data_IF_924078104151
#
_entry.id   IF_924078104151
#
_cell.length_a   1.000
_cell.length_b   1.000
_cell.length_c   1.000
_cell.angle_alpha   90.00
_cell.angle_beta   90.00
_cell.angle_gamma   90.00
#
_symmetry.space_group_name_H-M   'P 1'
#
loop_
_entity.id
_entity.type
_entity.pdbx_description
1 polymer ?
#
# COMPACT_ATOMS: atom_id res chain seq x y z
N UNK A 1 2.27 8.83 -33.83
CA UNK A 1 2.70 8.37 -35.34
C UNK A 1 3.55 9.16 -35.87
N UNK A 2 4.86 9.29 -36.02
CA UNK A 2 5.40 10.05 -37.27
C UNK A 2 5.08 9.29 -38.13
N UNK A 3 4.48 10.33 -39.62
CA UNK A 3 3.84 9.92 -40.75
C UNK A 3 3.36 8.83 -41.19
N UNK A 4 1.53 9.42 -40.70
CA UNK A 4 0.70 8.53 -41.00
C UNK A 4 0.60 7.03 -41.37
N UNK A 5 1.71 6.80 -40.57
CA UNK A 5 1.22 4.81 -40.22
C UNK A 5 0.45 4.41 -39.50
N UNK A 6 -0.13 3.30 -40.61
CA UNK A 6 -1.00 2.51 -39.01
C UNK A 6 -1.06 2.17 -37.97
N UNK A 7 -2.12 2.07 -37.61
CA UNK A 7 -1.50 1.61 -35.71
C UNK A 7 -1.54 0.31 -36.24
N UNK A 8 -0.57 -0.74 -35.33
CA UNK A 8 -0.57 -2.50 -35.30
C UNK A 8 -0.82 -2.55 -33.83
N UNK A 9 -1.88 -3.77 -33.83
CA UNK A 9 -2.19 -4.06 -32.26
C UNK A 9 -1.05 -5.48 -32.01
N UNK A 10 -0.58 -4.65 -30.75
CA UNK A 10 0.56 -5.33 -30.26
C UNK A 10 -0.06 -6.37 -29.41
N UNK A 11 -1.42 -6.19 -28.47
CA UNK A 11 -1.70 -7.43 -27.94
C UNK A 11 -3.53 -6.95 -27.74
N UNK A 12 -3.92 -8.11 -27.75
CA UNK A 12 -5.45 -7.99 -26.99
C UNK A 12 -5.31 -8.48 -26.00
N UNK A 13 -6.17 -8.24 -24.91
CA UNK A 13 -6.15 -8.19 -23.44
C UNK A 13 -7.87 -8.66 -23.33
N UNK A 14 -7.41 -9.73 -22.27
CA UNK A 14 -9.50 -10.43 -22.14
C UNK A 14 -10.01 -9.24 -21.19
N UNK A 15 -9.01 -8.88 -20.03
CA UNK A 15 -9.59 -7.89 -18.94
C UNK A 15 -9.47 -6.83 -19.09
N UNK A 16 -9.47 -5.46 -18.36
CA UNK A 16 -9.00 -4.22 -19.05
C UNK A 16 -8.00 -3.53 -18.81
N UNK A 17 -6.96 -3.14 -20.04
CA UNK A 17 -6.14 -2.76 -19.96
C UNK A 17 -5.50 -1.64 -18.75
N UNK A 18 -4.58 -1.77 -17.97
CA UNK A 18 -4.42 -0.49 -17.16
C UNK A 18 -3.45 -0.05 -16.97
N UNK A 19 -1.97 -0.17 -17.95
CA UNK A 19 -1.01 -0.05 -18.23
C UNK A 19 0.26 -0.70 -19.16
N UNK A 20 1.22 0.10 -19.41
CA UNK A 20 2.59 -0.70 -19.55
C UNK A 20 3.49 -0.25 -19.59
N UNK A 21 4.79 -1.09 -18.99
CA UNK A 21 6.10 -0.69 -18.96
C UNK A 21 7.06 -0.66 -19.63
N UNK A 22 8.17 -0.12 -20.46
CA UNK A 22 8.56 -0.06 -21.30
C UNK A 22 9.79 -0.64 -21.05
N UNK A 23 10.47 -1.58 -21.69
CA UNK A 23 12.03 -1.68 -21.59
C UNK A 23 12.60 -1.33 -22.85
N UNK A 24 14.31 -0.78 -22.82
CA UNK A 24 14.80 -0.58 -23.55
C UNK A 24 14.61 -1.58 -24.69
N UNK A 25 14.39 -1.52 -26.21
CA UNK A 25 14.75 -2.84 -27.38
C UNK A 25 13.27 -3.71 -26.91
N UNK A 26 13.36 -5.40 -26.53
CA UNK A 26 12.86 -6.08 -27.50
C UNK A 26 11.55 -6.58 -26.53
N UNK A 27 11.21 -5.90 -24.83
CA UNK A 27 10.57 -5.91 -24.41
C UNK A 27 9.86 -5.31 -23.45
N UNK A 28 8.31 -5.30 -23.33
CA UNK A 28 7.81 -4.35 -22.67
C UNK A 28 6.97 -5.34 -21.68
N UNK A 29 5.78 -5.15 -20.42
CA UNK A 29 5.40 -5.46 -19.70
C UNK A 29 3.92 -4.69 -19.64
N UNK A 30 2.94 -5.63 -20.07
CA UNK A 30 1.52 -4.84 -20.33
C UNK A 30 0.85 -5.78 -19.16
N UNK A 31 0.22 -4.47 -18.52
CA UNK A 31 -0.90 -5.10 -17.32
C UNK A 31 -2.14 -5.04 -17.52
N UNK A 32 -2.79 -5.85 -17.01
CA UNK A 32 -4.40 -6.11 -17.14
C UNK A 32 -4.78 -6.62 -15.81
N UNK A 33 -6.32 -5.48 -15.49
CA UNK A 33 -7.03 -5.49 -14.29
C UNK A 33 -8.55 -6.04 -14.73
N UNK A 34 -9.27 -6.64 -13.83
CA UNK A 34 -10.42 -6.97 -13.65
C UNK A 34 -10.84 -6.49 -11.90
N UNK A 35 -11.81 -5.09 -12.12
CA UNK A 35 -12.51 -4.96 -10.80
C UNK A 35 -13.09 -6.19 -10.18
N UNK A 36 -14.25 -6.49 -11.19
CA UNK A 36 -15.05 -7.59 -10.10
C UNK A 36 -14.22 -8.62 -9.70
N UNK A 37 -13.45 -8.80 -10.31
CA UNK A 37 -12.82 -10.20 -9.46
C UNK A 37 -11.64 -10.08 -8.98
N UNK A 38 -11.17 -8.92 -8.59
CA UNK A 38 -9.65 -8.12 -8.48
C UNK A 38 -9.09 -8.89 -9.12
N UNK A 39 -8.69 -9.61 -10.27
CA UNK A 39 -7.54 -10.09 -10.92
C UNK A 39 -7.00 -9.54 -11.82
N UNK A 40 -5.72 -9.35 -11.60
CA UNK A 40 -4.59 -8.76 -12.59
C UNK A 40 -3.62 -9.71 -13.00
N UNK A 41 -3.53 -9.61 -14.62
CA UNK A 41 -2.65 -10.13 -15.66
C UNK A 41 -1.47 -9.52 -15.73
N UNK A 42 -0.23 -10.03 -15.74
CA UNK A 42 1.08 -9.40 -16.41
C UNK A 42 1.74 -10.23 -17.40
N UNK A 43 1.48 -9.52 -18.63
CA UNK A 43 2.58 -9.69 -20.04
C UNK A 43 3.27 -9.61 -20.39
N UNK A 44 3.86 -10.65 -20.54
CA UNK A 44 5.73 -10.50 -21.70
C UNK A 44 5.27 -9.97 -23.09
N UNK A 45 5.33 -8.79 -23.56
CA UNK A 45 5.27 -8.36 -25.01
C UNK A 45 6.59 -7.88 -25.93
N UNK A 46 6.45 -8.27 -26.94
CA UNK A 46 7.91 -7.74 -28.05
C UNK A 46 7.00 -6.98 -29.18
N UNK A 47 7.38 -5.76 -28.80
CA UNK A 47 7.16 -4.55 -29.34
C UNK A 47 7.82 -4.33 -30.79
N UNK A 48 8.90 -4.42 -30.83
CA UNK A 48 9.75 -4.39 -31.91
C UNK A 48 9.90 -5.86 -32.47
N UNK A 49 9.51 -7.06 -32.82
CA UNK A 49 9.38 -8.23 -32.41
C UNK A 49 7.62 -9.31 -33.00
N UNK A 50 7.45 -8.95 -34.12
CA UNK A 50 6.27 -9.14 -34.44
C UNK A 50 6.07 -11.13 -34.39
N UNK A 51 6.96 -11.57 -34.42
CA UNK A 51 7.58 -12.59 -34.36
C UNK A 51 7.71 -13.55 -33.11
N UNK A 52 7.57 -13.04 -31.96
CA UNK A 52 7.27 -13.00 -30.04
C UNK A 52 6.25 -13.20 -30.07
N UNK A 53 5.31 -14.29 -29.86
CA UNK A 53 4.04 -14.15 -29.38
C UNK A 53 4.15 -13.56 -28.01
N UNK A 54 2.95 -13.02 -27.18
CA UNK A 54 2.90 -12.23 -26.08
C UNK A 54 2.76 -13.95 -25.05
N UNK A 55 3.52 -13.29 -23.48
CA UNK A 55 3.81 -14.45 -22.62
C UNK A 55 2.91 -14.01 -21.02
N UNK A 56 2.51 -14.75 -21.04
CA UNK A 56 1.89 -14.30 -19.70
C UNK A 56 3.14 -14.64 -18.44
N UNK A 57 2.96 -13.57 -17.64
CA UNK A 57 3.97 -13.85 -16.82
C UNK A 57 3.45 -13.81 -15.00
N UNK A 58 2.46 -13.27 -14.99
CA UNK A 58 1.68 -12.87 -13.56
C UNK A 58 0.08 -13.30 -13.66
N UNK A 59 -0.60 -14.38 -13.16
CA UNK A 59 -1.86 -14.00 -12.83
C UNK A 59 -2.30 -14.55 -11.68
N UNK A 60 -3.20 -13.63 -11.06
CA UNK A 60 -2.87 -13.39 -9.72
C UNK A 60 -4.50 -12.61 -9.00
N UNK A 61 -4.49 -12.48 -7.84
CA UNK A 61 -5.50 -11.54 -6.90
C UNK A 61 -4.55 -10.39 -6.91
N UNK A 62 -5.43 -9.10 -7.18
CA UNK A 62 -4.13 -7.94 -6.57
C UNK A 62 -4.76 -7.72 -4.97
N UNK A 63 -5.52 -8.39 -4.56
CA UNK A 63 -5.85 -8.54 -2.94
C UNK A 63 -4.72 -9.32 -1.86
N UNK A 64 -4.28 -10.29 -2.55
CA UNK A 64 -3.21 -11.01 -2.23
C UNK A 64 -2.35 -10.61 -2.14
N UNK A 65 -1.74 -9.27 -1.19
CA UNK A 65 -0.46 -9.02 -0.68
C UNK A 65 0.45 -9.54 -0.54
N UNK A 66 0.66 -11.00 -0.08
CA UNK A 66 1.63 -11.69 0.64
C UNK A 66 2.27 -12.38 -0.67
N UNK A 67 1.31 -12.75 -1.96
CA UNK A 67 2.45 -13.45 -3.03
C UNK A 67 2.15 -12.37 -4.16
N UNK A 68 1.98 -10.72 -4.16
CA UNK A 68 2.79 -9.52 -4.58
C UNK A 68 3.97 -10.02 -5.08
N UNK A 69 4.62 -9.52 -6.42
CA UNK A 69 6.12 -9.73 -7.50
C UNK A 69 6.24 -8.16 -7.47
N UNK A 70 5.69 -7.12 -6.77
CA UNK A 70 6.34 -5.99 -6.45
C UNK A 70 6.03 -5.35 -7.97
N UNK A 71 6.94 -4.20 -8.21
CA UNK A 71 6.70 -3.43 -9.66
C UNK A 71 8.43 -3.65 -9.82
N UNK A 72 8.34 -3.45 -11.17
CA UNK A 72 9.63 -2.90 -12.39
C UNK A 72 10.46 -1.95 -11.57
N UNK A 73 11.52 -2.25 -11.49
CA UNK A 73 12.52 -0.77 -11.15
C UNK A 73 12.55 -0.35 -12.47
N UNK A 74 12.54 1.15 -12.65
CA UNK A 74 12.73 1.90 -13.57
C UNK A 74 14.03 2.87 -13.75
N UNK A 75 14.59 3.37 -14.82
CA UNK A 75 15.96 4.14 -15.18
C UNK A 75 15.19 5.20 -16.08
N UNK A 76 16.16 6.00 -15.90
CA UNK A 76 15.71 7.20 -17.16
C UNK A 76 16.38 7.38 -17.94
N UNK A 77 15.81 7.15 -19.36
CA UNK A 77 16.74 7.54 -20.55
C UNK A 77 17.46 9.03 -20.86
N UNK A 78 18.13 9.25 -22.15
CA UNK A 78 18.73 10.59 -22.41
C UNK A 78 17.80 11.85 -22.80
N UNK A 79 16.85 10.96 -23.55
CA UNK A 79 15.34 11.85 -23.67
C UNK A 79 14.20 12.13 -22.32
N UNK A 80 14.78 11.51 -20.95
CA UNK A 80 13.87 11.23 -20.04
C UNK A 80 12.72 10.72 -19.87
N UNK A 81 12.76 9.90 -20.83
CA UNK A 81 11.65 9.05 -20.93
C UNK A 81 12.37 7.81 -19.31
N UNK A 82 11.08 7.06 -18.53
CA UNK A 82 11.49 6.13 -17.71
C UNK A 82 11.33 4.87 -18.49
N UNK A 83 11.97 3.98 -18.36
CA UNK A 83 11.93 2.95 -18.75
C UNK A 83 11.96 1.68 -17.81
N UNK A 84 11.83 0.50 -17.95
CA UNK A 84 12.31 -0.90 -17.40
C UNK A 84 13.84 -0.60 -17.11
N UNK A 85 14.59 -0.96 -16.24
CA UNK A 85 15.96 -1.32 -16.11
C UNK A 85 16.51 -2.64 -16.67
N UNK A 86 17.15 -2.99 -17.74
CA UNK A 86 17.75 -4.14 -17.62
C UNK A 86 19.12 -4.50 -17.12
N UNK A 87 18.86 -5.37 -16.68
CA UNK A 87 20.32 -6.42 -15.83
C UNK A 87 20.85 -7.21 -16.03
N UNK A 88 22.02 -6.66 -16.49
CA UNK A 88 23.00 -8.20 -17.46
C UNK A 88 23.93 -8.91 -15.87
N UNK A 89 23.44 -10.19 -15.98
CA UNK A 89 24.26 -11.11 -15.56
C UNK A 89 25.30 -11.72 -16.49
N UNK A 90 26.35 -12.47 -15.45
CA UNK A 90 26.82 -13.67 -16.61
C UNK A 90 25.25 -14.94 -16.88
N UNK A 91 24.80 -15.15 -16.45
CA UNK A 91 23.28 -16.01 -16.61
C UNK A 91 23.42 -15.70 -18.26
N UNK A 92 22.56 -16.52 -18.42
CA UNK A 92 22.00 -16.54 -19.97
C UNK A 92 20.01 -15.73 -19.21
N UNK A 93 19.53 -14.81 -20.99
CA UNK A 93 18.27 -14.60 -20.44
C UNK A 93 18.38 -12.87 -20.14
N UNK A 94 17.35 -12.52 -20.23
CA UNK A 94 17.04 -11.13 -19.61
C UNK A 94 15.82 -10.95 -18.40
N UNK A 95 17.05 -10.55 -17.58
CA UNK A 95 17.15 -9.83 -15.93
C UNK A 95 16.39 -8.22 -15.99
N UNK A 96 15.45 -7.92 -14.78
CA UNK A 96 14.99 -7.42 -14.58
C UNK A 96 15.10 -7.18 -13.20
N UNK A 97 14.97 -6.06 -12.11
CA UNK A 97 14.80 -5.99 -10.74
C UNK A 97 13.29 -5.70 -10.24
N UNK A 98 12.58 -6.18 -9.78
CA UNK A 98 10.97 -6.06 -8.87
C UNK A 98 11.37 -5.50 -7.59
N UNK A 99 10.36 -4.55 -7.16
CA UNK A 99 10.86 -3.87 -5.91
C UNK A 99 9.31 -4.14 -5.40
N UNK A 100 9.10 -4.70 -3.90
CA UNK A 100 7.69 -5.61 -3.64
C UNK A 100 8.15 -4.50 -2.12
N UNK A 101 6.65 -4.51 -1.45
CA UNK A 101 6.66 -3.96 0.21
C UNK A 101 6.46 -5.19 0.79
N UNK A 102 6.84 -6.43 0.62
CA UNK A 102 6.89 -8.10 1.43
C UNK A 102 6.04 -8.22 2.33
N UNK A 103 4.63 -7.96 1.97
CA UNK A 103 3.66 -7.90 3.18
C UNK A 103 3.73 -9.40 3.61
N UNK A 104 3.89 -9.74 5.20
CA UNK A 104 3.97 -10.89 5.61
C UNK A 104 2.58 -11.00 6.83
N UNK A 105 2.43 -11.86 7.88
CA UNK A 105 1.96 -11.72 8.82
C UNK A 105 2.66 -11.15 10.10
N UNK A 106 3.94 -10.78 9.59
CA UNK A 106 4.64 -9.70 11.06
C UNK A 106 4.96 -8.35 10.43
N UNK A 107 4.23 -8.37 9.24
CA UNK A 107 4.19 -6.46 8.71
C UNK A 107 5.30 -6.88 7.33
N UNK A 108 5.42 -5.75 6.88
CA UNK A 108 5.72 -5.31 5.50
C UNK A 108 7.41 -5.49 5.51
N UNK A 109 8.39 -6.45 4.88
CA UNK A 109 9.29 -6.45 4.54
C UNK A 109 9.74 -6.40 3.51
N UNK A 110 10.03 -5.18 2.68
CA UNK A 110 10.17 -4.66 1.62
C UNK A 110 11.40 -5.33 0.87
N UNK A 111 11.39 -5.93 -0.39
CA UNK A 111 12.33 -6.43 -0.71
C UNK A 111 12.63 -5.69 -2.57
N UNK A 112 13.89 -6.50 -2.95
CA UNK A 112 14.56 -6.39 -4.07
C UNK A 112 14.67 -7.71 -4.88
N UNK A 113 13.39 -8.22 -5.76
CA UNK A 113 14.38 -9.52 -6.27
C UNK A 113 14.71 -9.17 -7.92
N UNK A 114 15.18 -10.27 -8.22
CA UNK A 114 16.36 -10.08 -9.79
C UNK A 114 15.13 -11.11 -10.33
N UNK A 115 14.22 -10.87 -11.40
CA UNK A 115 13.63 -11.58 -12.10
C UNK A 115 14.29 -11.80 -13.34
N UNK A 116 14.25 -13.33 -13.76
CA UNK A 116 14.14 -13.63 -15.24
C UNK A 116 13.10 -14.02 -15.96
N UNK A 117 12.97 -12.86 -16.97
CA UNK A 117 11.76 -12.17 -17.45
C UNK A 117 11.58 -13.52 -19.19
N UNK A 118 12.34 -14.51 -19.21
CA UNK A 118 12.70 -15.41 -19.87
C UNK A 118 11.66 -16.91 -19.45
N UNK A 119 11.67 -17.08 -18.13
CA UNK A 119 11.50 -18.19 -17.28
C UNK A 119 11.05 -18.04 -16.14
N UNK A 120 10.46 -16.63 -15.86
CA UNK A 120 10.34 -16.45 -14.66
C UNK A 120 10.57 -16.53 -13.18
N UNK A 121 11.75 -17.36 -13.05
CA UNK A 121 12.48 -17.46 -12.09
C UNK A 121 13.10 -16.34 -11.43
N UNK A 122 13.12 -16.56 -10.11
CA UNK A 122 13.41 -14.69 -9.29
C UNK A 122 14.60 -15.84 -8.27
N UNK A 123 15.41 -14.50 -7.65
CA UNK A 123 16.03 -14.37 -7.21
C UNK A 123 15.84 -13.21 -5.50
N UNK A 124 16.10 -13.54 -4.23
CA UNK A 124 15.79 -12.18 -3.57
C UNK A 124 17.54 -11.87 -3.44
N UNK A 125 17.53 -10.35 -4.12
CA UNK A 125 19.45 -10.16 -3.63
C UNK A 125 18.88 -9.00 -2.49
N UNK A 126 18.28 -8.02 -2.50
CA UNK A 126 18.08 -7.33 -0.97
C UNK A 126 16.39 -7.80 -0.70
N UNK A 127 17.05 -7.20 0.84
CA UNK A 127 15.37 -7.26 2.00
C UNK A 127 15.68 -6.56 3.38
N UNK A 128 14.62 -5.46 2.95
CA UNK A 128 14.75 -4.78 4.53
C UNK A 128 14.90 -5.85 5.81
N UNK A 129 16.17 -5.49 6.59
CA UNK A 129 15.67 -5.90 8.02
C UNK A 129 14.21 -5.54 8.48
N UNK A 130 13.67 -6.39 9.65
CA UNK A 130 12.53 -6.85 10.11
C UNK A 130 12.88 -6.59 11.79
N UNK A 131 13.73 -6.33 12.25
CA UNK A 131 13.72 -5.94 13.50
C UNK A 131 14.02 -4.45 13.88
N UNK A 132 14.42 -3.58 13.83
CA UNK A 132 14.62 -2.28 14.02
C UNK A 132 14.22 -1.47 12.86
N UNK A 133 14.44 -1.57 11.56
CA UNK A 133 14.64 -0.52 10.68
C UNK A 133 12.94 -1.17 9.24
N UNK A 134 12.51 0.15 9.08
CA UNK A 134 11.99 0.00 7.40
C UNK A 134 12.80 0.48 6.51
N UNK A 135 12.94 -0.53 5.74
CA UNK A 135 13.75 0.03 4.61
C UNK A 135 13.07 0.03 3.48
N UNK A 136 13.40 1.06 2.36
CA UNK A 136 12.54 0.72 0.90
C UNK A 136 13.02 0.98 0.00
N UNK A 137 13.41 0.19 -1.04
CA UNK A 137 14.24 0.68 -2.80
C UNK A 137 13.18 1.91 -3.42
N UNK A 138 13.93 2.76 -3.22
CA UNK A 138 13.04 3.71 -4.13
C UNK A 138 13.98 3.94 -5.84
N UNK A 139 15.04 4.20 -6.06
CA UNK A 139 15.18 4.23 -7.30
C UNK A 139 16.82 3.93 -7.29
N UNK A 140 16.75 3.48 -8.70
CA UNK A 140 18.21 2.83 -9.35
C UNK A 140 19.51 4.24 -9.46
N UNK A 141 20.41 4.30 -9.04
CA UNK A 141 21.53 4.83 -8.94
C UNK A 141 22.44 4.68 -10.32
N UNK A 142 22.59 3.59 -10.48
CA UNK A 142 23.36 3.34 -11.53
C UNK A 142 22.77 3.54 -12.72
N UNK A 143 23.11 4.54 -13.64
CA UNK A 143 23.18 4.64 -14.85
C UNK A 143 23.56 4.36 -16.12
N UNK A 144 22.77 3.86 -17.17
CA UNK A 144 23.49 3.74 -18.14
C UNK A 144 22.37 4.72 -19.42
N UNK A 145 23.05 4.48 -20.77
CA UNK A 145 22.03 5.42 -21.54
C UNK A 145 21.25 4.57 -21.87
N UNK A 146 21.36 3.45 -22.26
CA UNK A 146 20.29 1.98 -22.59
C UNK A 146 19.30 1.37 -21.68
N UNK A 147 19.83 2.11 -19.92
CA UNK A 147 19.04 1.46 -19.10
C UNK A 147 19.61 -0.23 -18.80
N UNK A 148 20.45 -0.34 -19.26
CA UNK A 148 21.49 -1.82 -18.85
C UNK A 148 22.37 -1.44 -17.73
N UNK A 149 22.32 -2.13 -16.62
CA UNK A 149 22.97 -1.78 -15.42
C UNK A 149 23.36 -3.41 -15.16
N UNK A 150 24.90 -3.79 -15.12
CA UNK A 150 25.72 -4.35 -14.63
C UNK A 150 25.52 -5.07 -13.10
N UNK A 151 24.48 -6.41 -13.01
CA UNK A 151 24.83 -6.55 -11.75
C UNK A 151 25.56 -6.22 -10.68
N UNK A 152 26.78 -6.97 -10.72
CA UNK A 152 28.03 -6.21 -9.93
C UNK A 152 28.44 -5.08 -9.38
N UNK A 153 27.79 -3.86 -10.88
CA UNK A 153 27.77 -2.69 -10.36
C UNK A 153 26.80 -1.47 -9.99
N UNK A 154 25.11 -3.10 -9.37
CA UNK A 154 24.19 -2.45 -9.14
C UNK A 154 24.56 -1.09 -8.21
N UNK A 155 24.09 0.00 -7.70
CA UNK A 155 23.75 1.14 -6.51
C UNK A 155 22.00 1.54 -6.91
N UNK A 156 21.46 1.09 -5.76
CA UNK A 156 20.27 1.57 -5.54
C UNK A 156 20.06 2.81 -4.50
N UNK A 157 19.02 3.50 -4.72
CA UNK A 157 18.55 4.61 -3.06
C UNK A 157 17.73 3.75 -2.32
N UNK A 158 17.91 3.33 -1.00
CA UNK A 158 17.11 3.29 -0.04
C UNK A 158 16.53 4.02 0.71
N UNK A 159 15.35 4.35 1.35
CA UNK A 159 14.89 4.70 2.66
C UNK A 159 15.20 4.09 3.88
N UNK A 160 15.35 4.42 4.67
CA UNK A 160 15.47 3.59 5.74
C UNK A 160 14.86 4.53 7.18
N UNK A 161 13.92 4.12 7.66
CA UNK A 161 13.70 4.74 9.34
C UNK A 161 13.05 3.59 10.00
N UNK A 162 12.80 4.41 11.35
CA UNK A 162 12.70 3.26 12.70
C UNK A 162 11.02 4.25 13.31
N UNK A 163 10.49 3.36 14.13
CA UNK A 163 9.78 4.01 15.11
C UNK A 163 9.90 5.03 15.58
N UNK A 164 11.04 5.35 15.82
CA UNK A 164 11.85 6.56 16.30
C UNK A 164 12.36 7.63 15.77
N UNK A 165 13.10 6.99 14.78
CA UNK A 165 14.11 7.74 13.68
C UNK A 165 13.27 7.88 12.29
N UNK A 166 13.19 9.30 11.68
CA UNK A 166 13.10 9.74 10.49
C UNK A 166 13.86 9.08 9.44
N UNK A 167 12.89 9.07 8.21
CA UNK A 167 13.54 8.13 7.31
C UNK A 167 15.59 9.21 6.79
N UNK A 168 16.38 8.23 6.94
CA UNK A 168 17.23 8.74 5.97
C UNK A 168 17.56 8.60 4.81
N UNK A 169 18.45 8.55 3.85
CA UNK A 169 18.10 7.95 2.66
C UNK A 169 20.31 7.45 2.62
N UNK A 170 19.85 6.16 1.62
CA UNK A 170 21.33 5.55 1.39
C UNK A 170 21.83 5.58 0.40
N UNK A 171 22.57 5.06 -0.31
CA UNK A 171 22.82 4.61 -1.84
C UNK A 171 23.74 2.76 -1.33
N UNK A 172 22.87 2.24 -1.37
CA UNK A 172 23.25 0.73 -1.45
C UNK A 172 24.12 0.17 -2.61
N UNK A 173 24.90 -0.57 -2.43
CA UNK A 173 25.80 -1.39 -2.91
C UNK A 173 25.91 -2.52 -3.21
N UNK A 174 25.42 -3.39 -4.43
CA UNK A 174 25.78 -4.63 -4.47
C UNK A 174 27.22 -4.56 -5.66
N UNK A 175 27.82 -6.06 -5.20
CA UNK A 175 27.61 -7.07 -4.16
C UNK A 175 27.55 -6.86 -2.74
N UNK A 176 28.48 -6.12 -2.34
CA UNK A 176 29.33 -5.79 -1.61
C UNK A 176 28.03 -6.09 0.11
N UNK A 177 26.84 -5.35 -0.69
CA UNK A 177 25.98 -4.97 0.49
C UNK A 177 26.16 -3.77 1.38
N UNK A 178 27.01 -2.84 0.77
CA UNK A 178 27.39 -1.55 1.77
C UNK A 178 26.27 -0.99 1.56
N UNK A 179 26.18 0.17 2.80
CA UNK A 179 25.01 0.52 2.80
C UNK A 179 26.16 2.70 3.10
N UNK A 180 25.70 3.36 2.24
CA UNK A 180 26.89 4.74 2.39
C UNK A 180 25.27 5.63 2.77
N UNK A 181 25.34 6.39 3.81
CA UNK A 181 24.39 7.64 4.27
C UNK A 181 24.33 8.74 3.58
N UNK A 182 23.22 9.16 2.56
CA UNK A 182 23.37 10.31 2.35
C UNK A 182 23.18 11.50 2.50
N UNK A 183 22.36 11.47 4.04
CA UNK A 183 20.98 12.92 4.73
C UNK A 183 21.71 12.13 6.09
N UNK A 184 21.38 13.24 6.52
CA UNK A 184 21.49 13.29 8.31
C UNK A 184 20.85 14.40 8.69
N UNK A 185 18.91 14.15 8.42
CA UNK A 185 18.28 14.93 8.95
C UNK A 185 17.73 14.98 10.76
N UNK A 186 17.50 15.91 11.25
CA UNK A 186 17.05 15.66 12.80
C UNK A 186 15.61 15.39 12.58
N UNK A 187 15.29 15.17 13.79
CA UNK A 187 14.09 14.74 14.62
C UNK A 187 13.24 15.74 13.79
N UNK A 188 11.71 15.72 12.69
CA UNK A 188 10.98 16.88 12.53
C UNK A 188 9.92 17.49 13.39
N UNK A 189 9.71 16.72 14.49
CA UNK A 189 8.73 17.06 15.52
C UNK A 189 9.23 16.34 16.78
N UNK A 190 10.93 17.35 17.36
CA UNK A 190 11.26 16.94 18.69
C UNK A 190 10.38 16.59 19.85
N UNK A 191 8.84 17.24 19.81
CA UNK A 191 8.27 17.63 20.85
C UNK A 191 7.28 16.04 21.18
N UNK A 192 7.25 14.84 19.55
CA UNK A 192 6.12 13.70 19.72
C UNK A 192 7.41 12.51 19.24
N UNK A 193 8.42 13.22 19.45
CA UNK A 193 10.11 11.94 19.32
C UNK A 193 9.77 10.50 20.33
N UNK A 194 8.93 10.64 21.55
CA UNK A 194 8.65 10.06 21.97
C UNK A 194 7.17 9.26 22.27
N UNK A 195 6.32 9.82 21.30
CA UNK A 195 5.06 9.06 21.00
C UNK A 195 4.86 7.78 21.19
N UNK A 196 3.84 7.17 21.24
CA UNK A 196 4.40 5.40 21.47
C UNK A 196 3.29 5.14 20.11
N UNK A 197 3.75 4.17 19.33
CA UNK A 197 2.69 3.67 18.15
C UNK A 197 2.69 2.19 18.25
N UNK A 198 1.74 1.66 17.80
CA UNK A 198 1.46 0.34 18.37
C UNK A 198 0.53 -0.37 16.76
N UNK A 199 0.87 -1.80 16.45
CA UNK A 199 0.03 -2.47 15.35
C UNK A 199 -0.97 -3.09 16.33
N UNK A 200 -2.22 -2.93 16.86
CA UNK A 200 -3.32 -3.50 17.67
C UNK A 200 -3.76 -4.58 16.37
N UNK A 201 -4.25 -5.88 16.83
CA UNK A 201 -4.89 -7.04 16.18
C UNK A 201 -6.09 -7.08 17.33
N UNK A 202 -7.58 -7.10 16.43
CA UNK A 202 -8.78 -7.60 17.68
C UNK A 202 -9.78 -8.22 15.81
N UNK A 203 -10.78 -8.60 16.37
CA UNK A 203 -11.51 -9.38 15.81
C UNK A 203 -13.24 -8.80 15.60
N UNK A 204 -13.58 -9.09 14.71
CA UNK A 204 -15.02 -8.56 14.37
C UNK A 204 -16.09 -9.95 14.74
N UNK A 205 -16.97 -9.55 15.08
CA UNK A 205 -17.80 -10.90 15.98
C UNK A 205 -18.24 -11.57 14.99
N UNK A 206 -17.87 -11.14 13.48
CA UNK A 206 -18.22 -12.50 13.11
C UNK A 206 -16.50 -13.10 12.46
N UNK A 207 -16.00 -13.13 13.53
CA UNK A 207 -14.25 -13.71 13.26
C UNK A 207 -13.31 -12.50 12.25
N UNK A 208 -13.77 -11.57 11.56
CA UNK A 208 -13.02 -11.29 10.97
C UNK A 208 -12.14 -10.54 11.32
N UNK A 209 -10.82 -10.48 11.21
CA UNK A 209 -9.22 -10.23 12.07
C UNK A 209 -9.31 -8.56 11.13
N UNK A 210 -9.00 -8.06 12.49
CA UNK A 210 -8.81 -6.64 12.12
C UNK A 210 -7.51 -6.00 12.68
N UNK A 211 -7.43 -4.94 12.46
CA UNK A 211 -5.76 -4.28 12.69
C UNK A 211 -5.85 -3.18 12.36
N UNK A 212 -5.38 -2.15 13.74
CA UNK A 212 -5.41 -0.65 13.38
C UNK A 212 -4.28 -0.25 13.89
N UNK A 213 -3.13 1.12 13.78
CA UNK A 213 -2.58 1.36 14.21
C UNK A 213 -2.67 2.50 15.46
N UNK A 214 -2.43 2.62 16.62
CA UNK A 214 -2.95 2.93 17.75
C UNK A 214 -1.53 4.03 18.32
N UNK A 215 -1.95 4.97 17.75
CA UNK A 215 -0.68 5.89 18.50
C UNK A 215 -1.71 6.90 19.82
N UNK A 216 -0.25 6.91 20.62
CA UNK A 216 -0.80 7.66 22.10
C UNK A 216 0.33 8.42 22.15
N UNK A 217 -0.21 9.69 22.81
CA UNK A 217 0.61 11.14 23.32
C UNK A 217 2.32 10.78 24.04
N UNK A 218 3.19 11.45 24.03
CA UNK A 218 4.44 11.54 24.69
C UNK A 218 4.44 11.25 25.88
N UNK A 219 4.66 9.86 26.36
CA UNK A 219 4.26 10.27 28.47
C UNK A 219 3.41 9.63 28.76
N UNK A 220 2.23 9.14 28.23
CA UNK A 220 1.32 8.82 28.50
C UNK A 220 0.94 7.31 28.96
N UNK A 221 0.39 7.09 30.00
CA UNK A 221 0.73 5.70 30.72
C UNK A 221 -0.83 5.52 30.87
N UNK A 222 -1.57 4.48 30.40
CA UNK A 222 -3.19 3.96 30.78
C UNK A 222 -3.53 3.69 32.35
N UNK A 223 -2.42 3.55 33.02
CA UNK A 223 -2.91 2.81 34.19
C UNK A 223 -2.97 4.43 35.61
N UNK A 224 -1.97 4.81 35.04
CA UNK A 224 -1.99 6.65 35.78
C UNK A 224 -3.07 7.49 35.22
N UNK A 225 -3.21 8.00 33.92
CA UNK A 225 -3.64 8.70 32.98
C UNK A 225 -4.94 9.18 32.81
N UNK A 226 -5.38 7.23 32.91
CA UNK A 226 -6.68 7.37 32.46
C UNK A 226 -7.01 6.76 30.72
N UNK A 227 -8.30 6.88 30.51
CA UNK A 227 -8.61 7.20 29.10
C UNK A 227 -8.66 8.23 28.59
N UNK A 228 -8.17 8.38 27.50
CA UNK A 228 -8.40 9.75 27.17
C UNK A 228 -9.35 10.23 25.93
N UNK A 229 -9.57 11.51 25.45
CA UNK A 229 -10.55 11.26 24.20
C UNK A 229 -9.36 11.05 22.87
N UNK A 230 -10.60 10.07 22.03
CA UNK A 230 -9.64 9.02 20.76
C UNK A 230 -10.01 10.14 19.28
N UNK A 231 -9.65 9.88 18.66
CA UNK A 231 -10.43 9.98 17.29
C UNK A 231 -9.20 8.59 16.23
N UNK A 232 -10.87 8.68 16.15
CA UNK A 232 -10.79 6.97 15.10
C UNK A 232 -10.49 7.78 13.37
N UNK A 233 -9.56 7.20 12.65
CA UNK A 233 -9.54 7.78 11.20
C UNK A 233 -9.31 6.75 10.51
N UNK A 234 -10.15 6.65 9.45
CA UNK A 234 -9.82 5.28 8.50
C UNK A 234 -10.56 6.13 7.70
N UNK A 235 -10.43 4.69 6.34
CA UNK A 235 -11.49 4.54 5.01
C UNK A 235 -11.22 2.97 4.86
N UNK A 236 -12.38 3.04 4.47
CA UNK A 236 -12.95 1.41 3.87
C UNK A 236 -12.38 0.89 2.97
N UNK A 237 -12.66 -0.63 2.74
CA UNK A 237 -11.94 -1.04 1.71
C UNK A 237 -12.62 -1.99 1.27
N UNK A 238 -12.71 -2.58 -0.42
CA UNK A 238 -13.91 -3.55 -0.43
C UNK A 238 -12.83 -4.60 -0.72
N UNK A 239 -13.16 -5.63 -0.56
CA UNK A 239 -12.67 -7.09 -0.40
C UNK A 239 -13.16 -8.23 -1.04
N UNK A 240 -12.79 -9.34 -1.62
CA UNK A 240 -13.25 -10.11 -2.31
C UNK A 240 -12.96 -11.57 -1.42
N UNK A 241 -12.47 -11.56 -0.51
CA UNK A 241 -12.52 -12.71 0.79
C UNK A 241 -12.16 -12.25 2.46
N UNK A 242 -12.03 -12.97 3.21
CA UNK A 242 -11.95 -12.40 4.43
C UNK A 242 -10.01 -12.80 4.45
N UNK A 243 -10.19 -13.82 4.20
CA UNK A 243 -7.98 -13.85 4.37
C UNK A 243 -7.41 -12.50 4.01
N UNK A 244 -8.01 -12.26 2.45
CA UNK A 244 -7.62 -10.75 1.76
C UNK A 244 -7.75 -9.66 2.48
N UNK A 245 -8.61 -9.54 2.90
CA UNK A 245 -9.16 -8.26 4.38
C UNK A 245 -7.99 -8.30 5.68
N UNK A 246 -7.38 -9.55 5.95
CA UNK A 246 -7.08 -10.11 7.36
C UNK A 246 -5.37 -9.64 6.85
N UNK A 247 -5.13 -10.01 5.94
CA UNK A 247 -3.31 -9.77 5.47
C UNK A 247 -2.78 -8.32 6.38
N UNK A 248 -1.84 -8.90 6.69
CA UNK A 248 -1.39 -7.50 7.08
C UNK A 248 -0.16 -6.66 6.37
N UNK A 249 -0.22 -5.55 6.08
CA UNK A 249 -0.10 -4.62 5.21
C UNK A 249 1.03 -3.76 5.86
N UNK A 250 0.89 -3.32 6.88
CA UNK A 250 1.92 -2.18 7.08
C UNK A 250 3.38 -2.83 8.01
N UNK A 251 4.43 -2.34 8.34
CA UNK A 251 5.42 -2.21 8.88
C UNK A 251 5.16 -1.69 9.94
N UNK A 252 5.36 -2.67 11.37
CA UNK A 252 5.37 -1.86 12.74
C UNK A 252 6.83 -0.83 12.72
N UNK A 253 8.32 -1.12 12.07
CA UNK A 253 9.29 -0.25 12.15
C UNK A 253 8.97 1.49 11.47
N UNK A 254 7.79 1.54 10.68
CA UNK A 254 7.34 2.86 10.08
C UNK A 254 7.42 3.98 11.04
N UNK A 255 8.16 5.26 10.60
CA UNK A 255 8.34 6.10 11.31
C UNK A 255 6.53 7.11 10.98
N UNK A 256 6.33 7.71 11.93
CA UNK A 256 5.21 8.49 12.59
C UNK A 256 5.46 9.68 11.95
N UNK A 257 4.64 9.87 10.37
CA UNK A 257 4.95 11.51 9.58
C UNK A 257 3.74 12.28 9.82
N UNK A 258 3.84 12.67 10.61
CA UNK A 258 2.39 14.08 10.48
C UNK A 258 2.99 14.76 8.99
N UNK A 259 1.39 14.71 8.70
CA UNK A 259 1.08 15.08 7.54
C UNK A 259 -0.71 15.36 7.04
N UNK A 260 -1.09 16.18 6.24
CA UNK A 260 -2.33 16.63 6.22
C UNK A 260 -3.34 15.23 5.96
N UNK A 261 -2.72 14.11 5.67
CA UNK A 261 -4.07 12.97 5.42
C UNK A 261 -4.28 11.92 7.05
N UNK A 262 -3.38 12.49 7.76
CA UNK A 262 -4.20 11.91 8.98
C UNK A 262 -3.69 12.93 10.53
N UNK A 263 -4.69 12.74 11.04
CA UNK A 263 -5.04 13.50 12.36
C UNK A 263 -3.63 13.62 13.63
N UNK A 264 -2.59 13.16 12.97
CA UNK A 264 -1.82 13.11 14.15
C UNK A 264 -1.41 14.36 14.74
N UNK A 265 -2.03 15.56 14.84
CA UNK A 265 -0.97 16.37 15.22
C UNK A 265 -1.99 16.56 16.85
N UNK A 266 -3.31 15.91 16.83
CA UNK A 266 -3.92 15.82 18.05
C UNK A 266 -3.16 15.14 19.33
N UNK A 267 -2.46 14.21 19.25
CA UNK A 267 -1.78 13.78 19.65
C UNK A 267 -0.92 14.64 20.39
N UNK A 268 -0.18 15.54 19.92
CA UNK A 268 -0.10 17.07 20.85
C UNK A 268 -0.61 17.74 21.28
N UNK A 269 -2.25 17.31 21.67
CA UNK A 269 -3.54 17.71 22.07
C UNK A 269 -3.72 17.21 23.65
N UNK A 270 -2.60 15.91 23.25
CA UNK A 270 -3.32 14.88 25.04
C UNK A 270 -4.50 13.61 23.92
N UNK A 271 -4.94 13.67 22.90
CA UNK A 271 -5.66 12.64 22.28
C UNK A 271 -4.90 10.97 21.63
N UNK A 272 -5.75 9.88 22.21
CA UNK A 272 -5.07 9.43 21.44
C UNK A 272 -5.78 8.83 19.95
N UNK A 273 -4.99 8.24 19.12
CA UNK A 273 -5.27 8.31 17.87
C UNK A 273 -5.54 6.55 16.83
N UNK A 274 -6.47 6.01 16.66
CA UNK A 274 -7.03 5.22 16.83
C UNK A 274 -6.89 5.44 14.53
N UNK A 275 -5.59 5.34 14.08
CA UNK A 275 -5.17 5.18 12.73
C UNK A 275 -5.67 4.04 11.95
N UNK A 276 -6.63 4.12 10.77
CA UNK A 276 -6.58 3.22 9.86
C UNK A 276 -7.23 1.76 10.57
N UNK A 277 -7.83 1.47 11.07
CA UNK A 277 -8.83 0.65 11.49
C UNK A 277 -9.33 -0.04 10.17
N UNK A 278 -8.64 -1.54 9.99
CA UNK A 278 -9.20 -1.98 8.79
C UNK A 278 -10.68 -1.81 8.82
N UNK A 279 -11.24 -1.90 8.01
CA UNK A 279 -12.78 -1.60 8.14
C UNK A 279 -13.56 -2.43 6.18
N UNK A 280 -13.66 -3.38 6.27
CA UNK A 280 -13.34 -4.51 5.03
C UNK A 280 -14.92 -4.59 4.97
N UNK A 281 -15.27 -4.04 3.61
CA UNK A 281 -16.50 -4.34 3.08
C UNK A 281 -16.53 -5.61 2.07
N UNK A 282 -17.06 -6.62 2.45
CA UNK A 282 -16.75 -7.75 2.64
C UNK A 282 -17.62 -8.57 1.01
N UNK A 283 -17.82 -8.88 -0.15
CA UNK A 283 -18.86 -9.54 -1.16
C UNK A 283 -18.10 -10.95 -1.30
N UNK A 284 -18.41 -11.96 -1.11
CA UNK A 284 -17.67 -13.34 -1.04
C UNK A 284 -19.29 -13.87 -2.01
N UNK A 285 -18.68 -14.55 -3.24
CA UNK A 285 -19.47 -15.21 -3.88
C UNK A 285 -19.71 -14.33 -4.90
N UNK A 286 -21.53 -14.36 -5.23
CA UNK A 286 -22.25 -13.72 -6.28
C UNK A 286 -22.95 -12.21 -5.79
N UNK A 287 -22.55 -12.14 -4.03
CA UNK A 287 -22.84 -11.03 -3.11
C UNK A 287 -22.18 -9.77 -3.47
N UNK A 288 -22.49 -8.50 -3.30
CA UNK A 288 -22.30 -7.74 -4.02
C UNK A 288 -21.64 -6.80 -2.66
N UNK A 289 -20.66 -6.10 -2.26
CA UNK A 289 -20.23 -6.00 -0.98
C UNK A 289 -21.02 -4.71 -0.93
N UNK A 290 -21.34 -3.95 -1.41
CA UNK A 290 -22.03 -2.84 -1.27
C UNK A 290 -24.09 -3.59 -0.16
N UNK A 291 -24.54 -4.44 -0.49
CA UNK A 291 -25.57 -4.88 -0.61
C UNK A 291 -25.38 -4.52 1.18
N UNK A 292 -24.65 -4.92 1.99
CA UNK A 292 -23.90 -5.04 3.16
C UNK A 292 -23.24 -4.01 3.95
N UNK A 293 -23.16 -2.90 2.92
CA UNK A 293 -22.34 -1.94 3.41
C UNK A 293 -22.58 -1.28 5.12
N UNK A 294 -24.13 -1.11 5.04
CA UNK A 294 -24.09 -0.43 6.86
C UNK A 294 -23.45 -1.45 7.72
N UNK A 295 -24.17 -2.58 7.47
CA UNK A 295 -24.14 -3.38 8.63
C UNK A 295 -22.16 -3.63 8.74
N UNK A 296 -21.50 -4.39 7.90
CA UNK A 296 -20.52 -4.46 8.22
C UNK A 296 -19.52 -2.82 8.12
N UNK A 297 -19.89 -1.88 8.01
CA UNK A 297 -19.14 -0.61 8.50
C UNK A 297 -19.56 -0.62 10.15
N UNK A 298 -20.46 -0.61 10.69
CA UNK A 298 -21.09 -0.44 11.95
C UNK A 298 -20.53 -1.57 12.42
N UNK A 299 -20.34 -3.36 12.50
CA UNK A 299 -19.47 -3.97 13.29
C UNK A 299 -18.23 -3.77 12.74
N UNK A 300 -17.66 -3.30 12.26
CA UNK A 300 -15.98 -3.15 11.80
C UNK A 300 -15.88 -2.10 12.78
N UNK A 301 -16.87 -0.97 13.04
CA UNK A 301 -16.49 0.54 14.02
C UNK A 301 -16.97 -0.17 15.54
N UNK A 302 -17.83 -1.18 15.92
CA UNK A 302 -17.95 -1.42 17.03
C UNK A 302 -16.76 -2.23 17.67
N UNK A 303 -16.42 -2.85 16.58
CA UNK A 303 -15.24 -3.97 16.71
C UNK A 303 -13.65 -2.85 17.55
N UNK A 304 -13.84 -1.85 16.87
CA UNK A 304 -12.72 -1.10 17.04
C UNK A 304 -12.42 -0.12 18.25
N UNK A 305 -13.87 0.02 19.10
CA UNK A 305 -14.52 1.18 19.89
C UNK A 305 -14.38 0.39 20.85
N UNK A 306 -14.85 -0.95 20.79
CA UNK A 306 -14.39 -1.96 21.71
C UNK A 306 -13.44 -2.06 22.38
N UNK A 307 -12.78 -2.53 21.13
CA UNK A 307 -10.92 -2.47 21.65
C UNK A 307 -9.81 -1.32 22.20
N UNK A 308 -10.19 0.16 21.81
CA UNK A 308 -9.96 0.77 22.81
C UNK A 308 -9.98 1.01 23.77
N UNK A 309 -11.76 0.74 23.80
CA UNK A 309 -12.39 1.01 25.22
C UNK A 309 -12.06 -0.37 26.41
N UNK A 310 -11.53 -1.41 25.60
CA UNK A 310 -11.32 -2.58 26.65
C UNK A 310 -9.72 -1.97 26.77
N UNK A 311 -9.02 -1.72 26.43
CA UNK A 311 -7.96 -1.58 26.95
C UNK A 311 -7.18 -0.56 27.55
N UNK A 312 -8.66 0.38 28.14
CA UNK A 312 -8.59 1.68 28.69
C UNK A 312 -7.97 2.95 28.56
N UNK A 313 -7.57 2.91 26.86
CA UNK A 313 -6.75 3.78 26.01
C UNK A 313 -8.15 5.17 25.69
N UNK A 314 -9.41 4.59 25.33
CA UNK A 314 -10.13 5.54 25.03
C UNK A 314 -11.78 6.12 26.23
N UNK A 315 -12.11 6.82 26.37
CA UNK A 315 -13.19 7.21 27.27
C UNK A 315 -14.25 7.13 26.19
N UNK A 316 -15.25 5.87 26.39
CA UNK A 316 -16.94 5.81 25.30
C UNK A 316 -16.71 6.69 24.85
N UNK A 317 -17.56 7.61 25.75
CA UNK A 317 -18.12 9.42 25.65
C UNK A 317 -17.27 9.69 24.88
N UNK A 318 -16.07 9.57 24.87
CA UNK A 318 -15.29 11.14 24.19
C UNK A 318 -14.68 10.62 22.04
N UNK A 319 -14.88 9.54 22.23
CA UNK A 319 -14.61 9.08 20.88
C UNK A 319 -14.82 9.92 19.48
N UNK A 320 -14.22 10.15 18.95
CA UNK A 320 -14.54 11.03 17.16
C UNK A 320 -14.14 10.40 15.55
N UNK A 321 -15.18 10.20 15.18
CA UNK A 321 -14.66 9.52 13.74
C UNK A 321 -14.37 10.36 12.82
N UNK A 322 -13.38 10.01 12.16
CA UNK A 322 -13.04 10.77 10.76
C UNK A 322 -12.51 10.23 9.65
N UNK A 323 -12.71 10.84 8.83
CA UNK A 323 -11.82 9.96 7.62
C UNK A 323 -11.66 11.09 6.26
N UNK A 324 -11.18 10.34 4.78
CA UNK A 324 -11.21 11.52 3.77
C UNK A 324 -11.60 10.74 2.67
N UNK A 325 -12.67 11.55 1.75
CA UNK A 325 -12.87 10.65 0.19
C UNK A 325 -14.01 9.92 0.68
N UNK A 326 -13.87 8.09 0.38
CA UNK A 326 -14.49 7.33 0.51
C UNK A 326 -14.69 7.20 2.83
N UNK A 327 -13.53 7.51 2.94
CA UNK A 327 -13.25 8.01 4.71
C UNK A 327 -14.38 8.93 5.20
N UNK A 328 -14.44 9.61 4.25
CA UNK A 328 -16.18 10.97 5.05
C UNK A 328 -17.42 10.42 4.81
N UNK A 329 -17.50 9.30 3.47
CA UNK A 329 -18.59 8.81 3.62
C UNK A 329 -18.99 7.81 4.46
N UNK A 330 -18.11 7.20 4.65
CA UNK A 330 -18.01 6.10 6.13
C UNK A 330 -18.78 7.41 7.59
N UNK A 331 -18.08 7.95 7.56
CA UNK A 331 -17.79 8.83 8.64
C UNK A 331 -19.30 9.14 8.90
N UNK A 332 -19.95 9.81 7.74
CA UNK A 332 -21.45 10.01 7.61
C UNK A 332 -22.16 9.08 7.99
N UNK A 333 -21.92 8.12 7.22
CA UNK A 333 -23.01 6.97 7.98
C UNK A 333 -22.86 6.50 9.03
N UNK A 334 -21.82 6.41 9.66
CA UNK A 334 -21.31 5.70 11.17
C UNK A 334 -21.93 6.92 12.21
N UNK A 335 -22.42 8.26 12.18
CA UNK A 335 -22.72 8.90 12.47
C UNK A 335 -24.17 8.73 12.64
N UNK A 336 -25.11 8.32 11.17
CA UNK A 336 -26.60 8.23 11.04
C UNK A 336 -26.72 7.02 11.75
N UNK A 337 -26.09 5.84 11.43
CA UNK A 337 -26.43 4.53 12.19
C UNK A 337 -25.90 4.06 13.14
N UNK A 338 -24.70 4.50 13.76
CA UNK A 338 -24.52 4.03 14.85
C UNK A 338 -23.83 5.27 15.76
N UNK A 339 -25.05 6.55 16.11
CA UNK A 339 -24.48 7.66 16.41
C UNK A 339 -24.11 7.45 18.06
N UNK A 340 -24.34 6.48 18.74
CA UNK A 340 -24.23 5.91 20.21
C UNK A 340 -22.32 5.41 19.85
N UNK A 341 -21.74 5.53 19.16
CA UNK A 341 -19.98 4.87 18.94
C UNK A 341 -19.56 6.44 19.16
N UNK A 342 -19.66 7.39 18.87
CA UNK A 342 -19.50 8.94 18.57
C UNK A 342 -20.18 10.05 19.18
N UNK A 343 -19.18 10.68 19.48
CA UNK A 343 -19.42 11.84 20.36
C UNK A 343 -19.57 13.24 19.08
N UNK A 344 -18.50 12.93 18.26
CA UNK A 344 -18.98 13.70 16.83
C UNK A 344 -17.97 12.93 15.73
N UNK A 345 -18.08 14.13 14.47
CA UNK A 345 -17.15 13.59 13.50
C UNK A 345 -17.08 14.72 12.31
N UNK A 346 -15.66 14.12 11.76
CA UNK A 346 -14.93 14.40 10.90
C UNK A 346 -14.92 14.28 9.20
N UNK A 347 -15.76 14.80 8.14
CA UNK A 347 -15.83 14.15 6.99
C UNK A 347 -15.40 14.97 6.09
N UNK A 348 -14.03 14.83 5.23
CA UNK A 348 -13.31 15.63 4.43
C UNK A 348 -13.48 15.20 3.15
N UNK A 349 -14.02 15.95 2.13
CA UNK A 349 -13.86 15.84 1.29
C UNK A 349 -14.55 14.94 0.39
N UNK A 350 -16.23 14.25 0.92
CA UNK A 350 -16.85 13.03 0.97
C UNK A 350 -17.54 13.62 -0.77
N UNK A 351 -17.97 12.09 -1.34
CA UNK A 351 -19.20 11.94 -2.16
C UNK A 351 -20.21 11.75 -1.05
N UNK A 352 -21.14 12.17 -1.03
CA UNK A 352 -22.52 11.50 0.01
C UNK A 352 -23.70 10.93 -0.79
N UNK A 353 -23.87 11.85 -1.92
CA UNK A 353 -24.82 11.01 -2.80
C UNK A 353 -24.29 10.35 -4.24
N UNK A 354 -24.18 9.11 -3.82
CA UNK A 354 -23.74 7.99 -4.66
C UNK A 354 -24.71 7.82 -6.07
N UNK A 355 -25.61 8.03 -6.21
CA UNK A 355 -26.48 8.14 -7.41
C UNK A 355 -25.70 8.83 -8.30
N UNK A 356 -25.46 9.89 -8.61
CA UNK A 356 -24.84 10.94 -9.30
C UNK A 356 -23.17 9.80 -9.60
N UNK A 357 -22.83 8.82 -8.93
CA UNK A 357 -21.55 8.46 -9.02
C UNK A 357 -21.07 7.84 -10.81
N UNK A 358 -20.42 8.22 -11.57
CA UNK A 358 -20.12 7.75 -12.54
C UNK A 358 -19.72 6.05 -12.26
N UNK A 359 -19.95 5.02 -13.06
CA UNK A 359 -19.58 3.80 -13.34
C UNK A 359 -17.89 4.21 -13.09
N UNK A 360 -17.72 3.18 -12.04
CA UNK A 360 -15.99 2.76 -12.36
C UNK A 360 -15.34 3.74 -11.26
N UNK A 361 -16.00 5.35 -10.74
CA UNK A 361 -15.56 5.86 -9.59
C UNK A 361 -15.44 5.06 -8.10
N UNK A 362 -14.25 4.78 -7.67
CA UNK A 362 -14.09 3.53 -6.14
C UNK A 362 -14.68 3.04 -6.29
N UNK A 363 -14.43 1.92 -7.66
CA UNK A 363 -14.82 0.25 -7.26
C UNK A 363 -16.37 0.03 -7.85
N UNK A 364 -17.45 1.54 -8.23
CA UNK A 364 -18.82 0.89 -8.23
C UNK A 364 -19.51 0.81 -9.68
N UNK A 365 -20.05 -0.52 -9.27
CA UNK A 365 -20.66 -1.39 -10.45
C UNK A 365 -22.13 -1.11 -10.47
N UNK A 366 -22.66 -0.11 -9.68
CA UNK A 366 -24.23 -0.02 -9.60
C UNK A 366 -24.30 1.06 -8.71
N UNK A 367 -25.47 2.17 -9.11
CA UNK A 367 -25.59 3.18 -8.49
C UNK A 367 -26.27 2.80 -6.82
N UNK A 368 -25.99 3.29 -5.81
CA UNK A 368 -27.22 3.18 -4.86
C UNK A 368 -28.42 3.83 -5.33
N UNK A 369 -29.37 2.85 -5.39
CA UNK A 369 -30.98 2.89 -5.87
C UNK A 369 -31.19 2.88 -4.04
#
# INVERSE_FOLDING_TARGET
PLNGEKPHVLLKLDLRYRRISWCYGLHALAYEYWHKTCRTRTWIISPDCNDLSPRLLFDRSSEDAYSSPGSPMMCRTPAGTLVIAKIKTNYEGTYILMKGQGATPKGSVPFLDLLNITTGAKERIWESSVDKYYESALALMSYHPKCEIQLNELKFLISKESRSEAAQYYVSIWPDKKQVQITSYPHPYPQLASLQREIIRYERDDGVKLTATLYLPPGYNPSKDGPLACLIWSYPGDFKSREAAGQVRRSPNKFARINNSFPLLWLARGFAVLADPTIPIIGEGDQEANDRYIEQLIASAEAAVNEIVRRGVAHPDKIAVGGHSYGAFMTANLLAHAPHLFCCGIARSGAYNRTPTPFGFQVQLCPFI
#
